data_IF_000415518394
#
_entry.id   IF_000415518394
#
_cell.length_a   1.000
_cell.length_b   1.000
_cell.length_c   1.000
_cell.angle_alpha   90.00
_cell.angle_beta   90.00
_cell.angle_gamma   90.00
#
_symmetry.space_group_name_H-M   'P 1'
#
loop_
_entity.id
_entity.type
_entity.pdbx_description
1 polymer ?
#
# COMPACT_ATOMS: atom_id res chain seq x y z
N UNK A 1 1.20 -18.44 -20.53
CA UNK A 1 -0.40 -17.72 -20.47
C UNK A 1 -0.35 -18.09 -18.76
N UNK A 2 0.08 -16.77 -18.45
CA UNK A 2 0.05 -16.31 -16.68
C UNK A 2 -1.14 -16.42 -16.21
N UNK A 3 -1.87 -17.21 -15.48
CA UNK A 3 -3.02 -16.57 -14.12
C UNK A 3 -3.12 -14.83 -14.04
N UNK A 4 -4.79 -14.63 -14.55
CA UNK A 4 -4.74 -13.39 -14.36
C UNK A 4 -4.61 -12.49 -12.33
N UNK A 5 -3.76 -13.61 -11.89
CA UNK A 5 -3.86 -13.35 -10.40
C UNK A 5 -2.24 -13.29 -10.18
N UNK A 6 -1.57 -13.20 -11.57
CA UNK A 6 0.03 -12.86 -11.12
C UNK A 6 0.53 -11.33 -11.75
N UNK A 7 -0.31 -10.60 -11.39
CA UNK A 7 0.08 -9.09 -11.30
C UNK A 7 1.39 -8.64 -10.11
N UNK A 8 2.12 -7.93 -10.17
CA UNK A 8 3.04 -7.52 -9.38
C UNK A 8 2.30 -6.30 -8.38
N UNK A 9 1.91 -6.65 -7.01
CA UNK A 9 2.21 -5.32 -5.78
C UNK A 9 2.51 -4.63 -6.30
N UNK A 10 3.95 -3.91 -6.10
CA UNK A 10 4.71 -3.23 -6.63
C UNK A 10 4.47 -2.44 -8.10
N UNK A 11 4.12 -2.08 -8.47
CA UNK A 11 4.93 -1.12 -9.87
C UNK A 11 5.45 0.16 -10.05
N UNK A 12 7.13 -0.63 -10.18
CA UNK A 12 8.23 0.81 -10.58
C UNK A 12 7.78 1.94 -11.34
N UNK A 13 6.66 2.67 -10.91
CA UNK A 13 6.00 3.20 -12.22
C UNK A 13 5.70 4.95 -11.37
N UNK A 14 5.79 6.26 -12.44
CA UNK A 14 6.13 7.36 -11.52
C UNK A 14 4.86 7.80 -10.75
N UNK A 15 4.74 7.78 -9.56
CA UNK A 15 3.71 7.88 -8.97
C UNK A 15 2.55 9.32 -9.75
N UNK A 16 1.60 9.16 -10.19
CA UNK A 16 0.91 10.37 -10.85
C UNK A 16 1.25 11.70 -10.06
N UNK A 17 1.09 11.78 -9.06
CA UNK A 17 1.67 13.10 -8.53
C UNK A 17 1.62 12.93 -6.47
N UNK A 18 2.23 13.86 -5.80
CA UNK A 18 2.14 13.44 -4.29
C UNK A 18 0.93 13.49 -3.57
N UNK A 19 0.89 12.62 -2.46
CA UNK A 19 -0.79 12.43 -2.20
C UNK A 19 -0.43 13.04 -0.53
N UNK A 20 -1.85 13.92 -0.46
CA UNK A 20 -1.89 14.57 0.92
C UNK A 20 -2.45 13.84 1.55
N UNK A 21 -1.84 12.99 3.05
CA UNK A 21 -2.58 12.30 3.88
C UNK A 21 -1.68 12.84 5.30
N UNK A 22 -1.92 11.97 6.19
CA UNK A 22 -1.29 12.46 7.82
C UNK A 22 -0.18 12.93 8.18
N UNK A 23 0.84 12.07 6.79
CA UNK A 23 2.46 12.21 6.71
C UNK A 23 3.04 13.24 6.44
N UNK A 24 1.81 14.30 5.81
CA UNK A 24 2.56 15.76 5.03
C UNK A 24 3.09 16.80 6.72
N UNK A 25 2.67 16.49 8.05
CA UNK A 25 3.35 17.52 9.05
C UNK A 25 4.36 16.47 9.41
N UNK A 26 4.92 15.51 9.16
CA UNK A 26 6.04 14.80 9.53
C UNK A 26 7.18 14.67 8.85
N UNK A 27 6.63 15.09 7.51
CA UNK A 27 7.67 15.18 6.04
C UNK A 27 8.28 16.56 6.26
N UNK A 28 7.52 17.17 6.61
CA UNK A 28 7.71 18.83 6.24
C UNK A 28 8.62 19.40 7.87
N UNK A 29 8.45 17.89 9.02
CA UNK A 29 9.66 18.09 9.80
C UNK A 29 10.75 17.42 9.64
N UNK A 30 10.99 16.78 8.72
CA UNK A 30 12.25 16.18 8.10
C UNK A 30 12.15 14.75 8.27
N UNK A 31 11.09 14.12 8.73
CA UNK A 31 11.21 12.82 9.42
C UNK A 31 11.04 12.14 8.35
N UNK A 32 11.92 10.76 7.85
CA UNK A 32 11.45 10.09 6.60
C UNK A 32 10.04 9.41 6.68
N UNK A 33 9.92 9.18 5.48
CA UNK A 33 8.24 8.30 5.56
C UNK A 33 8.56 7.46 4.29
N UNK A 34 8.36 6.47 4.49
CA UNK A 34 7.37 5.17 3.80
C UNK A 34 5.74 5.16 3.90
N UNK A 35 5.38 6.07 2.65
CA UNK A 35 4.00 6.32 2.66
C UNK A 35 3.41 5.13 1.67
N UNK A 36 2.61 3.94 2.13
CA UNK A 36 2.20 2.55 1.90
C UNK A 36 0.50 3.45 1.30
N UNK A 37 0.58 3.90 0.14
CA UNK A 37 -0.93 4.28 -0.41
C UNK A 37 -0.98 3.52 -1.80
N UNK A 38 -1.74 2.76 -2.12
CA UNK A 38 -1.86 2.82 -3.33
C UNK A 38 -2.33 4.02 -4.58
N UNK A 39 -1.38 4.07 -5.64
CA UNK A 39 -2.21 4.97 -6.45
C UNK A 39 -2.20 4.22 -7.98
N UNK A 40 -3.01 4.62 -8.93
CA UNK A 40 -4.83 5.08 -8.28
C UNK A 40 -5.04 4.58 -7.09
N UNK A 41 -6.00 5.36 -6.31
CA UNK A 41 -7.02 4.66 -5.16
C UNK A 41 -7.81 3.84 -5.44
N UNK A 42 -7.87 3.01 -4.88
CA UNK A 42 -9.15 1.88 -4.99
C UNK A 42 -10.42 2.41 -5.47
N UNK A 43 -11.32 1.90 -6.51
CA UNK A 43 -12.36 2.30 -6.80
C UNK A 43 -13.76 2.82 -6.15
N UNK A 44 -13.43 1.89 -5.08
CA UNK A 44 -14.32 2.08 -3.94
C UNK A 44 -14.08 3.31 -2.94
N UNK A 45 -12.91 3.60 -3.00
CA UNK A 45 -12.72 4.77 -1.83
C UNK A 45 -13.59 5.59 -2.07
N UNK A 46 -14.01 6.19 -0.77
CA UNK A 46 -15.20 7.18 -0.43
C UNK A 46 -16.38 6.80 -1.07
N UNK A 47 -16.86 5.28 -1.26
CA UNK A 47 -18.09 4.94 -1.42
C UNK A 47 -18.73 4.03 -0.54
N UNK A 48 -20.17 3.82 -0.28
CA UNK A 48 -20.73 3.09 0.17
C UNK A 48 -20.35 1.87 0.56
N UNK A 49 -19.60 1.57 -0.67
CA UNK A 49 -18.82 0.01 -1.40
C UNK A 49 -17.48 -0.13 -0.61
N UNK A 50 -17.22 0.46 0.05
CA UNK A 50 -16.03 0.49 0.86
C UNK A 50 -16.26 -0.42 2.36
N UNK A 51 -15.97 -1.57 1.89
CA UNK A 51 -16.87 -2.57 2.77
C UNK A 51 -16.22 -4.02 2.70
N UNK A 52 -15.75 -5.10 3.75
CA UNK A 52 -15.43 -6.48 4.70
C UNK A 52 -15.60 -6.92 2.78
N UNK A 53 -16.62 -6.96 2.22
CA UNK A 53 -17.25 -7.62 1.12
C UNK A 53 -16.21 -7.19 -0.26
N UNK A 54 -15.72 -6.17 -0.39
CA UNK A 54 -15.26 -5.67 -1.39
C UNK A 54 -12.96 -5.96 -1.07
N UNK A 55 -12.83 -6.23 0.14
CA UNK A 55 -11.60 -6.66 0.34
C UNK A 55 -11.78 -7.95 -0.47
N UNK A 56 -9.99 -7.86 -0.85
CA UNK A 56 -9.14 -9.07 -1.45
C UNK A 56 -8.38 -10.10 -0.77
N UNK A 57 -8.52 -10.96 0.00
CA UNK A 57 -8.18 -11.57 1.32
C UNK A 57 -6.88 -11.73 0.95
N UNK A 58 -6.36 -12.12 -0.34
CA UNK A 58 -4.80 -13.15 -0.91
C UNK A 58 -4.12 -11.55 -0.71
N UNK A 59 -4.83 -10.53 -1.18
CA UNK A 59 -3.57 -9.19 -0.97
C UNK A 59 -3.42 -8.84 0.29
N UNK A 60 -3.81 -8.90 0.94
CA UNK A 60 -3.96 -8.55 3.10
C UNK A 60 -3.10 -9.45 3.19
N UNK A 61 -3.17 -10.88 3.13
CA UNK A 61 -2.55 -11.88 3.60
C UNK A 61 -1.47 -11.32 3.16
N UNK A 62 -0.93 -11.39 1.63
CA UNK A 62 0.31 -11.20 1.55
C UNK A 62 1.31 -9.79 1.81
N UNK A 63 0.31 -8.82 1.65
CA UNK A 63 0.76 -7.74 2.06
C UNK A 63 1.05 -7.81 4.31
N UNK A 64 0.79 -8.62 4.51
CA UNK A 64 0.80 -8.59 6.13
C UNK A 64 2.25 -9.09 6.11
N UNK A 65 2.51 -10.85 5.17
CA UNK A 65 3.67 -11.34 5.11
C UNK A 65 5.11 -10.20 5.00
N UNK A 66 4.54 -9.79 3.62
CA UNK A 66 5.49 -8.43 3.90
C UNK A 66 6.15 -7.55 4.77
N UNK A 67 4.90 -7.13 4.99
CA UNK A 67 5.42 -6.18 6.25
C UNK A 67 5.83 -6.47 7.27
N UNK A 68 5.44 -7.66 8.03
CA UNK A 68 5.90 -8.54 9.26
C UNK A 68 7.52 -8.94 8.92
N UNK A 69 7.86 -8.93 7.49
CA UNK A 69 9.14 -9.47 7.39
C UNK A 69 9.98 -8.35 7.00
N UNK A 70 9.31 -7.41 7.04
CA UNK A 70 10.37 -5.85 6.90
C UNK A 70 10.43 -5.75 7.77
N UNK A 71 9.86 -5.17 8.84
CA UNK A 71 9.83 -5.11 10.44
C UNK A 71 11.06 -5.63 11.09
N UNK A 72 10.92 -7.21 10.41
CA UNK A 72 11.87 -7.67 11.27
C UNK A 72 13.15 -7.37 10.68
N UNK A 73 13.18 -7.28 9.22
CA UNK A 73 14.91 -7.42 8.66
C UNK A 73 15.11 -5.72 9.18
N UNK A 74 13.93 -4.75 9.02
CA UNK A 74 14.10 -3.40 9.90
C UNK A 74 15.16 -3.51 11.48
N UNK A 75 14.18 -4.27 11.99
CA UNK A 75 14.53 -3.87 13.14
C UNK A 75 15.81 -5.66 13.86
N UNK A 76 16.37 -6.28 12.78
CA UNK A 76 17.52 -7.20 12.32
C UNK A 76 16.81 -8.48 13.52
N UNK A 77 15.58 -9.14 13.81
CA UNK A 77 15.14 -10.07 14.07
C UNK A 77 15.50 -11.44 13.86
#
# INVERSE_FOLDING_TARGET
>A
HAAPWDQSFFRLSPAPGPVEDDHIPFLQRGVPVLHLIPTPFPPVWHTLEDTEENLHPPTVEDLCKILVAFVAEFLQL
#
